data_IF_796660946101
#
_entry.id   IF_796660946101
#
_cell.length_a   1.000
_cell.length_b   1.000
_cell.length_c   1.000
_cell.angle_alpha   90.00
_cell.angle_beta   90.00
_cell.angle_gamma   90.00
#
_symmetry.space_group_name_H-M   'P 1'
#
loop_
_entity.id
_entity.type
_entity.pdbx_description
1 polymer ?
#
# COMPACT_ATOMS: atom_id res chain seq x y z
N UNK A 1 -16.52 14.60 12.19
CA UNK A 1 -17.62 16.26 11.94
C UNK A 1 -18.99 15.92 12.70
N UNK A 2 -19.25 16.82 13.04
CA UNK A 2 -20.40 16.88 14.45
C UNK A 2 -21.90 16.80 13.52
N UNK A 3 -22.32 15.84 13.71
CA UNK A 3 -23.77 15.41 12.78
C UNK A 3 -24.42 16.28 12.77
N UNK A 4 -24.79 16.95 11.12
CA UNK A 4 -25.65 17.96 10.94
C UNK A 4 -27.24 18.20 11.42
N UNK A 5 -27.92 18.76 11.49
CA UNK A 5 -29.10 18.98 12.40
C UNK A 5 -29.66 17.62 11.66
N UNK A 6 -29.73 17.29 10.16
CA UNK A 6 -30.28 16.37 9.62
C UNK A 6 -29.94 15.14 8.75
N UNK A 7 -29.59 14.69 8.68
CA UNK A 7 -29.08 13.11 7.71
C UNK A 7 -30.07 13.12 6.51
N UNK A 8 -29.76 12.55 5.24
CA UNK A 8 -30.68 12.24 4.18
C UNK A 8 -30.55 10.62 3.92
N UNK A 9 -31.90 9.52 4.08
CA UNK A 9 -31.73 8.47 3.49
C UNK A 9 -32.00 8.45 2.18
N UNK A 10 -31.57 7.41 1.36
CA UNK A 10 -32.10 7.90 -0.48
C UNK A 10 -32.03 6.43 -0.14
N UNK A 11 -33.05 5.43 -1.13
CA UNK A 11 -33.71 4.08 -0.96
C UNK A 11 -34.09 4.01 -2.52
N UNK A 12 -33.23 3.09 -3.00
CA UNK A 12 -33.07 2.69 -4.61
C UNK A 12 -34.29 1.71 -4.73
N UNK A 13 -35.10 1.62 -6.08
CA UNK A 13 -36.19 -0.14 -5.92
C UNK A 13 -35.62 -1.16 -6.15
N UNK A 14 -34.31 -0.95 -5.73
CA UNK A 14 -33.72 -2.01 -5.35
C UNK A 14 -33.15 -2.64 -3.92
N UNK A 15 -34.49 -1.82 -2.70
CA UNK A 15 -34.18 -1.71 -1.65
C UNK A 15 -32.60 -1.44 -1.02
N UNK A 16 -31.91 -1.23 -2.16
CA UNK A 16 -30.42 -0.24 -1.42
C UNK A 16 -30.51 1.13 -0.97
N UNK A 17 -30.20 1.00 0.29
CA UNK A 17 -30.20 2.79 0.72
C UNK A 17 -29.06 3.04 1.15
N UNK A 18 -28.97 4.49 1.44
CA UNK A 18 -27.72 5.29 1.64
C UNK A 18 -27.95 6.35 2.24
N UNK A 19 -27.06 6.54 3.56
CA UNK A 19 -27.65 7.60 4.38
C UNK A 19 -26.46 8.43 4.21
N UNK A 20 -26.44 9.77 4.20
CA UNK A 20 -25.92 10.59 3.77
C UNK A 20 -25.80 12.29 4.27
N UNK A 21 -24.67 13.31 4.31
CA UNK A 21 -25.35 14.28 4.85
C UNK A 21 -25.87 15.54 3.46
N UNK A 22 -26.61 16.09 4.26
CA UNK A 22 -27.39 16.77 2.41
C UNK A 22 -26.70 17.65 1.34
N UNK A 23 -25.14 18.03 1.87
CA UNK A 23 -24.44 18.39 1.13
C UNK A 23 -23.50 17.03 -0.10
N UNK A 24 -23.80 16.04 0.21
CA UNK A 24 -23.04 15.04 0.25
C UNK A 24 -23.46 14.93 -1.75
N UNK A 25 -22.79 14.98 -2.81
CA UNK A 25 -23.23 14.81 -4.41
C UNK A 25 -23.26 13.06 -4.55
N UNK A 26 -24.16 12.59 -5.33
CA UNK A 26 -24.42 11.70 -5.98
C UNK A 26 -25.16 12.11 -7.53
N UNK A 27 -24.16 10.97 -8.24
CA UNK A 27 -24.15 10.99 -9.51
C UNK A 27 -26.08 10.24 -9.79
N UNK A 28 -26.71 11.39 -10.01
CA UNK A 28 -28.07 10.73 -10.66
C UNK A 28 -28.57 11.82 -11.83
N UNK A 29 -29.92 11.38 -12.51
CA UNK A 29 -30.68 11.76 -13.67
C UNK A 29 -31.39 12.68 -12.86
N UNK A 30 -31.39 14.00 -12.61
CA UNK A 30 -32.60 14.77 -12.06
C UNK A 30 -32.77 15.87 -13.03
N UNK A 31 -33.92 16.06 -13.50
CA UNK A 31 -34.57 17.07 -13.89
C UNK A 31 -34.31 16.78 -15.99
N UNK A 32 -34.02 15.39 -16.16
CA UNK A 32 -33.64 15.19 -17.25
C UNK A 32 -31.67 15.58 -17.50
N UNK A 33 -31.15 16.24 -16.68
CA UNK A 33 -30.02 16.06 -16.42
C UNK A 33 -29.01 14.97 -15.85
N UNK A 34 -28.05 14.19 -16.73
CA UNK A 34 -27.27 13.37 -15.46
C UNK A 34 -25.91 14.01 -14.83
N UNK A 35 -25.75 14.71 -13.97
CA UNK A 35 -24.59 15.44 -13.36
C UNK A 35 -24.12 14.98 -11.61
N UNK A 36 -24.28 15.43 -11.28
CA UNK A 36 -23.62 15.35 -9.36
C UNK A 36 -24.40 16.15 -8.58
N UNK A 37 -25.53 15.66 -8.25
CA UNK A 37 -26.90 16.34 -7.62
C UNK A 37 -26.25 16.06 -6.19
N UNK A 38 -26.48 16.99 -4.96
CA UNK A 38 -26.48 16.83 -3.75
C UNK A 38 -27.32 16.19 -3.43
N UNK A 39 -27.21 15.08 -2.14
CA UNK A 39 -28.30 14.51 -1.53
C UNK A 39 -29.73 15.30 -0.81
N UNK A 40 -29.52 16.78 -0.66
CA UNK A 40 -30.43 17.24 -0.94
C UNK A 40 -31.96 17.31 -1.64
N UNK A 41 -30.90 17.29 -3.28
CA UNK A 41 -31.78 17.93 -4.59
C UNK A 41 -32.61 16.89 -4.93
N UNK A 42 -32.07 15.75 -4.43
CA UNK A 42 -32.36 14.12 -4.95
C UNK A 42 -33.67 13.74 -4.65
N UNK A 43 -34.86 13.60 -5.46
CA UNK A 43 -36.37 13.05 -5.01
C UNK A 43 -36.44 11.62 -5.32
N UNK A 44 -38.11 11.37 -5.04
CA UNK A 44 -38.65 10.45 -5.24
C UNK A 44 -38.57 9.99 -6.92
N UNK A 45 -38.28 9.09 -7.66
CA UNK A 45 -38.73 9.04 -8.80
C UNK A 45 -37.39 9.22 -10.03
N UNK A 46 -36.22 10.38 -9.50
CA UNK A 46 -34.76 10.08 -9.84
C UNK A 46 -34.19 8.95 -10.25
N UNK A 47 -32.99 8.99 -10.91
CA UNK A 47 -32.81 7.86 -11.21
C UNK A 47 -31.02 8.10 -10.96
N UNK A 48 -30.73 6.99 -10.25
CA UNK A 48 -29.16 7.23 -9.33
C UNK A 48 -28.35 6.38 -10.28
N UNK A 49 -27.03 6.04 -10.09
CA UNK A 49 -26.29 5.15 -10.40
C UNK A 49 -25.55 4.44 -9.46
N UNK A 50 -26.02 3.11 -9.50
CA UNK A 50 -25.46 1.96 -8.66
C UNK A 50 -24.43 1.21 -9.55
N UNK A 51 -23.59 0.91 -8.53
CA UNK A 51 -22.48 -0.03 -9.07
C UNK A 51 -22.41 -1.58 -8.01
N UNK A 52 -22.65 -2.27 -8.56
CA UNK A 52 -22.44 -3.80 -7.78
C UNK A 52 -21.66 -4.73 -8.72
N UNK A 53 -21.92 -5.31 -9.34
CA UNK A 53 -21.00 -6.29 -10.92
C UNK A 53 -21.05 -5.27 -12.05
N UNK A 54 -22.07 -4.68 -11.95
CA UNK A 54 -22.04 -3.90 -13.23
C UNK A 54 -22.57 -2.09 -13.17
N UNK A 55 -22.34 -1.17 -13.66
CA UNK A 55 -23.24 0.71 -13.64
C UNK A 55 -24.51 -0.06 -14.05
N UNK A 56 -25.15 0.33 -13.31
CA UNK A 56 -26.78 0.73 -13.89
C UNK A 56 -27.42 1.83 -13.33
N UNK A 57 -28.31 2.56 -13.79
CA UNK A 57 -28.96 3.76 -13.23
C UNK A 57 -30.48 2.87 -12.61
N UNK A 58 -31.13 3.41 -11.38
CA UNK A 58 -31.81 2.62 -10.36
C UNK A 58 -32.53 3.78 -9.86
N UNK A 59 -33.92 3.46 -10.03
CA UNK A 59 -34.92 4.69 -9.39
C UNK A 59 -35.10 5.04 -8.41
N UNK A 60 -34.58 5.96 -7.86
CA UNK A 60 -35.21 6.15 -6.47
C UNK A 60 -36.35 5.67 -6.03
N UNK A 61 -37.18 5.32 -5.12
CA UNK A 61 -38.18 4.61 -4.46
C UNK A 61 -38.29 5.76 -3.14
N UNK A 62 -37.67 5.72 -2.63
CA UNK A 62 -37.93 6.92 -1.62
C UNK A 62 -36.68 7.97 -0.60
N UNK A 63 -37.33 8.75 -0.52
CA UNK A 63 -36.13 9.78 0.39
C UNK A 63 -36.99 10.34 1.58
N UNK A 64 -35.52 10.22 2.40
CA UNK A 64 -35.87 10.03 3.97
C UNK A 64 -35.28 11.31 4.69
N UNK A 65 -35.71 12.65 5.53
CA UNK A 65 -35.19 13.22 6.20
C UNK A 65 -34.60 12.54 7.71
N UNK A 66 -33.79 12.09 8.14
CA UNK A 66 -33.38 11.90 9.52
C UNK A 66 -32.83 13.27 10.08
N UNK A 67 -34.06 13.18 11.37
CA UNK A 67 -33.62 14.05 12.39
C UNK A 67 -33.20 13.06 13.74
N UNK A 68 -33.86 12.42 14.09
CA UNK A 68 -33.86 11.67 15.17
C UNK A 68 -32.82 10.57 15.44
N UNK A 69 -32.71 10.37 16.49
CA UNK A 69 -31.47 9.20 16.48
C UNK A 69 -30.17 9.40 15.72
N UNK A 70 -29.61 10.20 15.79
CA UNK A 70 -28.54 10.91 14.97
C UNK A 70 -27.54 10.31 15.74
N UNK A 71 -26.36 9.89 15.63
CA UNK A 71 -25.03 9.58 16.33
C UNK A 71 -24.67 10.97 16.72
N UNK A 72 -24.15 11.12 18.14
CA UNK A 72 -22.93 12.63 18.16
C UNK A 72 -21.88 12.76 17.21
N UNK A 73 -21.58 11.94 16.30
CA UNK A 73 -20.64 12.46 15.59
C UNK A 73 -21.02 11.56 13.77
N UNK A 74 -20.93 12.14 12.69
CA UNK A 74 -21.12 11.58 11.32
C UNK A 74 -19.07 11.46 11.41
N UNK A 75 -19.06 10.36 10.83
CA UNK A 75 -17.47 9.99 10.21
C UNK A 75 -17.56 10.45 8.74
N UNK A 76 -17.64 11.63 7.71
CA UNK A 76 -17.20 12.00 6.77
C UNK A 76 -16.21 10.49 6.45
N UNK A 77 -16.25 9.99 5.60
CA UNK A 77 -15.11 9.21 4.54
C UNK A 77 -14.95 9.24 3.44
N UNK A 78 -15.07 10.95 3.28
CA UNK A 78 -14.49 11.07 2.22
C UNK A 78 -12.90 11.80 2.17
N UNK A 79 -12.29 10.85 1.16
CA UNK A 79 -10.95 10.60 1.24
C UNK A 79 -10.07 11.00 -0.95
N UNK A 80 -10.42 12.30 -0.72
CA UNK A 80 -10.07 12.56 -1.98
C UNK A 80 -8.61 12.11 -2.41
N UNK A 81 -8.21 11.47 -3.61
CA UNK A 81 -8.53 12.15 -4.98
C UNK A 81 -8.52 10.65 -5.66
N UNK A 82 -9.76 9.47 -5.50
CA UNK A 82 -10.29 9.08 -6.81
C UNK A 82 -11.70 9.95 -6.99
N UNK A 83 -11.80 9.76 -8.07
CA UNK A 83 -13.17 10.92 -8.73
C UNK A 83 -14.60 9.61 -9.00
N UNK A 84 -15.04 9.13 -7.73
CA UNK A 84 -15.96 8.37 -8.11
C UNK A 84 -15.63 7.68 -6.93
N UNK A 85 -16.49 7.76 -5.66
CA UNK A 85 -16.76 6.69 -4.51
C UNK A 85 -18.24 5.56 -4.76
N UNK A 86 -17.81 4.21 -4.53
CA UNK A 86 -18.99 3.71 -4.20
C UNK A 86 -19.09 3.17 -3.24
N UNK A 87 -20.04 4.43 -2.56
CA UNK A 87 -20.68 4.17 -0.90
C UNK A 87 -22.25 3.10 -0.91
N UNK A 88 -22.09 1.81 -0.57
CA UNK A 88 -23.29 1.15 -0.65
C UNK A 88 -24.03 0.81 -2.15
N UNK A 89 -23.00 0.84 -2.43
CA UNK A 89 -22.94 0.70 -4.14
C UNK A 89 -23.78 2.20 -5.31
N UNK A 90 -23.48 3.40 -4.37
CA UNK A 90 -23.79 4.69 -5.23
C UNK A 90 -22.55 5.60 -5.61
N UNK A 91 -22.60 6.42 -6.52
CA UNK A 91 -21.24 6.99 -7.15
C UNK A 91 -21.26 8.41 -6.59
N UNK A 92 -20.60 8.48 -5.80
CA UNK A 92 -19.55 10.24 -5.57
C UNK A 92 -18.64 11.13 -5.59
N UNK A 93 -18.76 11.94 -5.54
CA UNK A 93 -17.63 13.21 -6.54
C UNK A 93 -16.54 13.86 -5.98
N UNK A 94 -15.65 13.90 -6.05
CA UNK A 94 -14.72 14.51 -5.62
C UNK A 94 -13.19 15.45 -6.12
N UNK A 95 -13.86 16.45 -6.40
CA UNK A 95 -12.41 17.00 -7.03
C UNK A 95 -12.80 18.72 -6.39
N UNK A 96 -11.28 19.96 -6.19
CA UNK A 96 -11.29 21.08 -6.50
C UNK A 96 -11.59 21.51 -7.34
N UNK A 97 -12.47 22.58 -7.61
CA UNK A 97 -12.61 23.32 -8.73
C UNK A 97 -12.28 24.60 -8.38
N UNK A 98 -11.98 25.71 -8.93
CA UNK A 98 -12.31 26.87 -8.99
C UNK A 98 -13.99 27.59 -9.32
N UNK A 99 -14.62 27.37 -8.53
CA UNK A 99 -16.35 27.20 -8.73
C UNK A 99 -16.86 28.89 -8.78
N UNK A 100 -17.48 29.69 -9.70
CA UNK A 100 -17.81 30.74 -9.90
C UNK A 100 -19.02 30.50 -8.38
N UNK A 101 -19.13 31.33 -7.77
CA UNK A 101 -20.19 30.83 -6.68
C UNK A 101 -21.62 31.57 -7.12
N UNK A 102 -22.76 30.89 -7.06
CA UNK A 102 -23.60 31.20 -7.99
C UNK A 102 -24.10 31.08 -6.61
N UNK A 103 -24.34 31.91 -5.24
CA UNK A 103 -25.15 32.55 -4.01
C UNK A 103 -24.37 33.95 -3.67
N UNK A 104 -23.48 34.03 -4.30
CA UNK A 104 -22.39 35.13 -4.15
C UNK A 104 -22.57 36.06 -5.11
N UNK A 105 -21.62 37.90 -5.03
CA UNK A 105 -21.46 38.82 -5.46
C UNK A 105 -20.33 38.42 -6.82
N UNK A 106 -20.62 36.87 -7.66
CA UNK A 106 -19.95 36.34 -9.06
C UNK A 106 -18.32 36.08 -8.84
N UNK A 107 -17.78 36.42 -7.34
CA UNK A 107 -16.51 35.87 -7.32
C UNK A 107 -15.70 34.94 -6.94
N UNK A 108 -14.68 34.56 -7.82
CA UNK A 108 -14.35 33.27 -8.15
C UNK A 108 -14.02 32.55 -6.51
N UNK A 109 -14.48 31.75 -6.17
CA UNK A 109 -13.97 30.85 -4.85
C UNK A 109 -13.21 29.41 -5.22
N UNK A 110 -11.83 29.32 -4.12
CA UNK A 110 -11.41 28.37 -4.53
C UNK A 110 -11.66 26.15 -3.38
N UNK A 111 -12.14 25.45 -4.40
CA UNK A 111 -12.33 24.47 -3.28
C UNK A 111 -10.63 23.84 -3.35
N UNK A 112 -11.05 23.00 -2.21
CA UNK A 112 -9.56 22.20 -1.59
C UNK A 112 -9.25 20.72 -2.72
N UNK A 113 -7.92 20.68 -2.96
CA UNK A 113 -8.17 19.19 -3.76
C UNK A 113 -7.77 17.74 -2.63
N UNK A 114 -7.37 17.09 -2.99
CA UNK A 114 -7.16 15.60 -2.57
C UNK A 114 -6.36 15.66 -1.31
N UNK A 115 -5.17 16.44 -1.33
CA UNK A 115 -4.19 16.52 -0.72
C UNK A 115 -4.19 17.63 0.97
N UNK A 116 -5.16 18.50 0.48
CA UNK A 116 -5.40 19.63 0.98
C UNK A 116 -6.52 19.02 2.12
N UNK A 117 -7.68 18.57 1.72
CA UNK A 117 -8.79 17.99 2.44
C UNK A 117 -8.24 16.61 3.40
N UNK A 118 -7.17 15.99 2.70
CA UNK A 118 -6.79 14.85 4.17
C UNK A 118 -6.00 15.51 5.06
N UNK A 119 -5.48 16.67 4.89
CA UNK A 119 -4.79 17.34 6.17
C UNK A 119 -5.34 16.87 7.26
N UNK A 120 -3.23 16.02 8.24
CA UNK A 120 -3.89 15.58 9.13
C UNK A 120 -4.17 14.07 9.15
N UNK A 121 -4.58 13.83 7.95
CA UNK A 121 -4.91 12.31 7.64
C UNK A 121 -3.97 11.43 6.52
N UNK A 122 -4.86 10.10 6.19
CA UNK A 122 -4.46 9.48 5.31
C UNK A 122 -4.89 9.90 3.93
N UNK A 123 -3.98 10.54 2.94
CA UNK A 123 -4.24 10.04 1.36
C UNK A 123 -3.93 9.27 0.57
N UNK A 124 -4.90 8.13 0.08
CA UNK A 124 -4.54 6.95 -0.47
C UNK A 124 -4.50 7.34 -1.86
N UNK A 125 -3.84 7.04 -2.99
CA UNK A 125 -3.53 7.17 -4.39
C UNK A 125 -3.73 5.38 -5.04
N UNK A 126 -4.17 5.38 -5.82
CA UNK A 126 -3.81 4.04 -6.89
C UNK A 126 -3.51 4.76 -8.32
N UNK A 127 -2.76 4.04 -9.03
CA UNK A 127 -2.24 4.05 -10.30
C UNK A 127 -1.32 5.39 -10.17
N UNK A 128 -0.38 5.78 -9.09
CA UNK A 128 0.53 6.33 -9.51
C UNK A 128 1.41 6.81 -10.88
N UNK A 129 1.59 5.83 -11.02
CA UNK A 129 2.43 5.94 -12.77
C UNK A 129 1.53 6.37 -13.83
N UNK A 130 0.08 6.40 -13.63
CA UNK A 130 -0.55 6.80 -14.86
C UNK A 130 -0.89 8.28 -14.74
N UNK A 131 -0.75 8.78 -13.68
CA UNK A 131 -1.11 10.63 -13.46
C UNK A 131 -0.42 11.81 -14.31
N UNK A 132 -1.07 12.63 -14.40
CA UNK A 132 -0.33 13.63 -15.16
C UNK A 132 1.00 13.98 -14.67
N UNK A 133 1.86 14.57 -15.62
CA UNK A 133 3.03 15.42 -15.30
C UNK A 133 2.46 16.89 -14.35
N UNK A 134 1.03 17.07 -14.45
CA UNK A 134 0.44 18.09 -13.53
C UNK A 134 0.32 17.90 -11.86
N UNK A 135 -0.21 16.74 -11.95
CA UNK A 135 -0.37 15.84 -10.72
C UNK A 135 0.79 15.49 -10.36
N UNK A 136 1.49 14.92 -10.46
CA UNK A 136 3.09 14.86 -10.35
C UNK A 136 3.86 15.76 -9.36
N UNK A 137 3.98 17.16 -10.22
CA UNK A 137 4.38 18.27 -9.93
C UNK A 137 3.73 19.05 -8.20
N UNK A 138 2.71 18.37 -8.56
CA UNK A 138 1.39 19.04 -7.45
C UNK A 138 2.05 18.11 -6.14
N UNK A 139 2.27 16.66 -6.35
CA UNK A 139 2.75 16.01 -5.41
C UNK A 139 3.98 16.16 -4.77
N UNK A 140 4.60 16.32 -5.88
CA UNK A 140 6.40 16.65 -5.76
C UNK A 140 7.00 18.26 -4.19
N UNK A 141 5.55 18.51 -4.49
CA UNK A 141 5.54 20.02 -3.56
C UNK A 141 4.81 19.98 -2.72
N UNK A 142 3.56 19.05 -2.68
CA UNK A 142 3.16 18.24 -1.22
C UNK A 142 3.90 18.05 -0.14
N UNK A 143 4.50 16.75 -0.96
CA UNK A 143 5.66 15.99 -0.26
C UNK A 143 6.67 16.59 0.06
N UNK A 144 7.21 17.37 -0.56
CA UNK A 144 8.38 18.27 -0.27
C UNK A 144 8.20 19.25 0.84
N UNK A 145 7.15 20.48 0.99
CA UNK A 145 6.69 21.08 1.50
C UNK A 145 5.82 20.89 2.72
N UNK A 146 4.74 19.95 2.76
CA UNK A 146 3.27 19.90 3.29
C UNK A 146 2.40 21.11 3.10
N UNK A 147 2.72 21.65 1.81
CA UNK A 147 1.53 22.66 1.56
C UNK A 147 1.54 22.50 -0.40
N UNK A 148 0.65 23.13 -0.78
CA UNK A 148 0.51 23.16 -2.22
C UNK A 148 -0.33 25.04 -2.38
N UNK A 149 0.93 25.34 -3.42
CA UNK A 149 0.41 26.75 -3.78
C UNK A 149 -0.63 26.92 -4.95
N UNK A 150 -1.94 27.89 -5.13
CA UNK A 150 -2.51 27.44 -6.04
C UNK A 150 -2.42 29.30 -6.60
N UNK A 151 -2.10 29.57 -7.67
CA UNK A 151 -2.41 30.57 -8.63
C UNK A 151 -3.13 30.09 -9.71
N UNK A 152 -4.93 30.74 -9.45
CA UNK A 152 -5.59 30.54 -10.56
C UNK A 152 -6.91 31.40 -10.50
N UNK A 153 -7.66 31.82 -11.51
CA UNK A 153 -8.30 32.93 -11.46
C UNK A 153 -8.23 34.33 -10.52
N UNK A 154 -6.98 34.34 -10.45
CA UNK A 154 -6.38 36.27 -9.60
C UNK A 154 -6.56 35.44 -8.50
N UNK A 155 -6.52 34.35 -7.85
CA UNK A 155 -6.32 33.84 -6.76
C UNK A 155 -4.88 33.30 -6.32
N UNK A 156 -4.03 33.77 -5.54
CA UNK A 156 -2.92 33.46 -4.88
C UNK A 156 -3.25 32.82 -3.57
N UNK A 157 -2.85 31.65 -3.34
CA UNK A 157 -2.74 31.33 -1.91
C UNK A 157 -2.01 29.95 -1.94
N UNK A 158 -1.93 29.43 -0.75
CA UNK A 158 -0.84 28.33 -0.04
C UNK A 158 -1.80 27.85 0.88
N UNK A 159 -2.31 26.19 0.47
CA UNK A 159 -3.00 25.58 1.19
C UNK A 159 -2.23 23.98 1.99
N UNK A 160 -2.24 24.31 2.98
CA UNK A 160 -1.62 23.02 3.90
C UNK A 160 -1.92 21.81 3.82
N UNK A 161 -1.24 20.96 3.72
CA UNK A 161 -1.57 19.48 3.28
C UNK A 161 -1.20 18.51 3.76
N UNK A 162 -0.67 18.76 5.14
CA UNK A 162 0.06 17.48 6.24
C UNK A 162 -0.78 16.53 6.28
N UNK A 163 -0.51 15.71 5.52
CA UNK A 163 -1.02 14.38 5.21
C UNK A 163 -0.07 12.76 4.72
N UNK A 164 -0.98 11.84 5.25
CA UNK A 164 0.10 10.67 5.29
C UNK A 164 -0.06 10.23 3.91
N UNK A 165 0.87 9.89 2.94
CA UNK A 165 0.31 9.23 1.54
C UNK A 165 0.90 7.71 1.83
N UNK A 166 0.08 7.46 1.12
CA UNK A 166 -0.30 5.77 0.66
C UNK A 166 -0.47 5.90 -1.10
N UNK A 167 0.23 5.08 -1.33
CA UNK A 167 0.77 5.04 -2.65
C UNK A 167 0.71 3.52 -3.66
N UNK A 168 -0.03 3.18 -4.40
CA UNK A 168 0.43 2.24 -5.01
C UNK A 168 0.67 2.74 -6.91
N UNK A 169 1.56 1.70 -7.00
CA UNK A 169 1.70 1.91 -8.46
C UNK A 169 2.39 0.96 -9.52
N UNK A 170 1.76 0.76 -10.22
CA UNK A 170 2.31 -0.27 -11.40
C UNK A 170 3.58 -0.26 -11.92
N UNK A 171 3.96 -1.38 -11.92
CA UNK A 171 5.54 -1.51 -12.84
C UNK A 171 5.01 -1.20 -14.40
N UNK A 172 6.16 -0.51 -14.95
CA UNK A 172 6.13 -0.06 -16.52
C UNK A 172 5.37 -1.06 -17.44
N UNK A 173 5.72 -2.57 -17.20
CA UNK A 173 4.87 -3.36 -18.34
C UNK A 173 3.95 -4.51 -17.87
N UNK A 174 3.36 -4.02 -16.09
CA UNK A 174 2.16 -4.75 -15.61
C UNK A 174 2.76 -5.63 -14.69
N UNK A 175 4.34 -6.19 -14.83
CA UNK A 175 5.05 -7.38 -14.18
C UNK A 175 6.52 -6.57 -14.02
N UNK A 176 7.20 -6.94 -12.76
CA UNK A 176 8.17 -6.48 -12.60
C UNK A 176 9.18 -7.94 -13.13
N UNK A 177 10.39 -7.77 -13.70
CA UNK A 177 11.22 -8.51 -14.53
C UNK A 177 12.51 -8.52 -13.52
N UNK A 178 12.84 -9.75 -13.20
CA UNK A 178 13.50 -9.75 -11.74
C UNK A 178 15.18 -9.87 -12.24
N UNK A 179 15.24 -9.88 -13.36
CA UNK A 179 16.29 -9.45 -13.91
C UNK A 179 17.09 -8.29 -14.27
N UNK A 180 15.94 -7.35 -14.27
CA UNK A 180 16.14 -5.55 -14.00
C UNK A 180 16.13 -5.03 -12.83
N UNK A 181 16.97 -3.94 -12.45
CA UNK A 181 16.62 -2.87 -11.47
C UNK A 181 14.92 -2.93 -11.13
N UNK A 182 14.72 -2.99 -9.76
CA UNK A 182 13.18 -2.59 -9.86
C UNK A 182 13.17 -0.94 -9.75
N UNK A 183 14.05 -0.15 -9.41
CA UNK A 183 14.19 1.40 -9.85
C UNK A 183 13.68 2.04 -11.00
N UNK A 184 14.33 1.17 -11.76
CA UNK A 184 14.18 1.47 -13.40
C UNK A 184 12.70 1.03 -14.21
N UNK A 185 12.10 0.17 -13.41
CA UNK A 185 10.84 -0.81 -14.13
C UNK A 185 10.11 0.42 -13.24
N UNK A 186 9.67 1.27 -12.45
CA UNK A 186 8.75 2.18 -11.92
C UNK A 186 8.71 3.05 -13.09
N UNK A 187 7.59 3.76 -13.37
CA UNK A 187 7.50 5.02 -14.12
C UNK A 187 7.30 6.27 -13.44
N UNK A 188 8.51 6.56 -12.26
CA UNK A 188 8.22 7.57 -11.10
C UNK A 188 9.81 8.23 -11.29
N UNK A 189 9.67 9.58 -11.51
CA UNK A 189 11.14 10.23 -11.52
C UNK A 189 12.33 10.09 -10.01
N UNK A 190 13.46 9.86 -9.74
CA UNK A 190 13.83 9.09 -8.70
C UNK A 190 13.69 10.25 -7.35
N UNK A 191 13.43 11.66 -7.77
CA UNK A 191 13.27 12.97 -6.73
C UNK A 191 11.84 12.35 -5.84
N UNK A 192 10.61 11.76 -6.63
CA UNK A 192 9.53 11.42 -5.79
C UNK A 192 9.84 10.08 -5.09
N UNK A 193 10.51 9.32 -5.97
CA UNK A 193 11.14 7.85 -4.84
C UNK A 193 11.48 7.97 -4.25
N UNK A 194 12.61 9.00 -4.38
CA UNK A 194 13.51 9.58 -2.98
C UNK A 194 12.83 10.17 -1.59
N UNK A 195 11.43 10.50 -1.93
CA UNK A 195 10.23 11.13 -0.84
C UNK A 195 9.32 9.82 0.15
N UNK A 196 9.17 9.25 -0.63
CA UNK A 196 8.40 7.81 0.01
C UNK A 196 9.90 7.36 1.28
N UNK A 197 9.28 6.99 2.57
CA UNK A 197 10.10 6.71 3.95
C UNK A 197 9.84 4.79 3.14
N UNK A 198 8.86 4.45 2.79
CA UNK A 198 8.98 2.94 2.70
C UNK A 198 8.58 2.72 1.08
N UNK A 199 8.83 1.83 0.38
CA UNK A 199 8.52 1.24 -0.73
C UNK A 199 8.38 -0.12 -0.89
N UNK A 200 6.87 -0.91 -0.93
CA UNK A 200 7.12 -2.33 -0.97
C UNK A 200 7.11 -2.92 -2.32
N UNK A 201 7.70 -3.67 -2.92
CA UNK A 201 7.55 -4.58 -3.89
C UNK A 201 6.85 -5.68 -3.68
N UNK A 202 5.77 -5.87 -4.47
CA UNK A 202 4.88 -6.75 -4.43
C UNK A 202 5.45 -7.46 -5.88
N UNK A 203 5.65 -8.69 -5.91
CA UNK A 203 5.80 -9.70 -6.96
C UNK A 203 4.87 -10.75 -6.96
N UNK A 204 4.36 -10.76 -8.16
CA UNK A 204 3.69 -12.31 -8.73
C UNK A 204 4.50 -13.32 -9.02
N UNK A 205 4.89 -14.37 -8.01
CA UNK A 205 6.14 -15.16 -8.42
C UNK A 205 5.04 -16.53 -7.89
N UNK A 206 4.74 -17.44 -8.82
CA UNK A 206 4.12 -18.71 -8.95
C UNK A 206 4.42 -19.46 -7.95
N UNK A 207 3.87 -19.98 -6.48
CA UNK A 207 4.20 -20.79 -6.08
C UNK A 207 2.98 -21.56 -5.70
N UNK A 208 2.91 -22.92 -6.22
CA UNK A 208 2.23 -23.48 -5.40
C UNK A 208 1.41 -24.50 -4.02
N UNK A 209 2.38 -24.04 -3.10
CA UNK A 209 2.14 -24.01 -1.89
C UNK A 209 1.04 -22.95 -1.16
N UNK A 210 2.04 -21.95 -1.91
CA UNK A 210 1.49 -20.45 -1.06
C UNK A 210 -0.05 -19.84 -2.20
N UNK A 211 0.13 -20.43 -3.39
CA UNK A 211 -0.82 -20.06 -4.04
C UNK A 211 -2.17 -21.42 -3.65
N UNK A 212 -2.18 -21.98 -3.26
CA UNK A 212 -3.36 -23.23 -2.57
C UNK A 212 -3.69 -22.29 -0.99
N UNK A 213 -2.35 -22.05 -0.20
CA UNK A 213 -2.60 -21.71 0.89
C UNK A 213 -3.86 -19.90 1.12
N UNK A 214 -3.32 -19.25 -0.45
CA UNK A 214 -4.25 -18.25 -0.32
C UNK A 214 -5.44 -18.64 -1.01
N UNK A 215 -5.77 -19.25 -1.93
CA UNK A 215 -7.15 -20.17 -2.71
C UNK A 215 -7.66 -20.65 -1.20
N UNK A 216 -7.05 -21.71 -0.45
CA UNK A 216 -7.88 -22.15 0.33
C UNK A 216 -8.81 -20.75 1.52
N UNK A 217 -7.32 -20.11 1.86
CA UNK A 217 -8.01 -18.82 2.76
C UNK A 217 -8.94 -18.16 2.03
N UNK A 218 -9.16 -17.67 0.73
CA UNK A 218 -9.76 -16.73 0.03
C UNK A 218 -11.38 -17.47 -0.16
N UNK A 219 -11.15 -18.97 0.18
CA UNK A 219 -12.36 -19.59 -0.60
C UNK A 219 -13.10 -19.57 0.85
N UNK A 220 -12.74 -20.29 1.99
CA UNK A 220 -13.25 -20.28 3.10
C UNK A 220 -13.51 -18.74 4.03
N UNK A 221 -13.40 -17.74 3.29
CA UNK A 221 -13.63 -16.56 3.98
C UNK A 221 -14.93 -16.37 2.97
N UNK A 222 -14.87 -16.66 1.99
CA UNK A 222 -16.39 -16.71 1.03
C UNK A 222 -16.89 -17.47 1.30
N UNK A 223 -16.91 -18.42 2.42
CA UNK A 223 -17.92 -19.81 3.11
C UNK A 223 -18.31 -18.76 4.10
N UNK A 224 -18.03 -18.46 4.32
CA UNK A 224 -17.81 -17.80 5.82
C UNK A 224 -18.85 -16.70 6.03
N UNK A 225 -18.64 -16.19 4.56
CA UNK A 225 -19.38 -14.40 4.59
C UNK A 225 -20.46 -14.78 4.31
N UNK A 226 -20.81 -16.13 3.47
CA UNK A 226 -22.14 -16.67 2.90
C UNK A 226 -22.88 -17.23 4.19
N UNK A 227 -22.46 -18.02 5.14
CA UNK A 227 -22.83 -18.67 6.09
C UNK A 227 -23.40 -17.54 7.08
N UNK A 228 -22.54 -16.24 7.16
CA UNK A 228 -23.09 -15.36 8.15
C UNK A 228 -24.44 -14.28 7.53
N UNK A 229 -24.54 -13.91 6.05
CA UNK A 229 -25.65 -13.89 5.54
C UNK A 229 -26.90 -14.17 5.60
N UNK A 230 -26.86 -15.68 5.33
CA UNK A 230 -28.02 -16.53 5.44
C UNK A 230 -28.27 -16.50 7.10
N UNK A 231 -27.55 -16.76 8.04
CA UNK A 231 -28.21 -16.36 9.15
C UNK A 231 -28.69 -14.95 9.54
N UNK A 232 -28.03 -13.61 9.00
CA UNK A 232 -29.14 -12.74 9.38
C UNK A 232 -30.45 -12.37 8.66
N UNK A 233 -30.48 -13.31 7.50
CA UNK A 233 -31.65 -13.43 6.70
C UNK A 233 -32.77 -14.48 7.34
N UNK A 234 -32.61 -14.87 8.63
CA UNK A 234 -33.31 -16.06 9.65
C UNK A 234 -33.66 -16.68 8.68
N UNK A 235 -32.78 -17.50 7.85
CA UNK A 235 -33.00 -18.37 7.04
C UNK A 235 -32.85 -19.25 8.10
N UNK A 236 -33.24 -20.95 8.31
CA UNK A 236 -32.87 -21.86 9.47
C UNK A 236 -31.27 -22.30 9.72
N UNK A 237 -31.04 -22.44 10.30
CA UNK A 237 -29.45 -23.19 11.43
C UNK A 237 -29.61 -24.37 10.03
N UNK A 238 -28.87 -24.61 9.23
CA UNK A 238 -28.51 -25.62 8.95
C UNK A 238 -27.19 -26.47 9.51
N UNK A 239 -27.08 -27.14 9.84
CA UNK A 239 -25.96 -28.41 10.65
C UNK A 239 -24.55 -27.73 9.64
N UNK A 240 -24.75 -27.39 8.03
CA UNK A 240 -24.14 -27.04 7.44
C UNK A 240 -22.90 -25.62 7.95
N UNK A 241 -23.83 -24.37 7.86
CA UNK A 241 -24.01 -23.37 8.33
C UNK A 241 -23.18 -23.82 9.34
N UNK A 242 -23.56 -24.03 10.71
CA UNK A 242 -22.57 -24.27 11.57
C UNK A 242 -21.05 -24.89 11.80
N UNK A 243 -21.09 -26.40 10.79
CA UNK A 243 -19.94 -26.35 10.54
C UNK A 243 -18.69 -25.56 9.98
N UNK A 244 -19.43 -25.19 8.95
CA UNK A 244 -18.52 -23.66 8.28
C UNK A 244 -18.15 -22.86 9.23
N UNK A 245 -18.86 -22.49 10.48
CA UNK A 245 -18.33 -21.13 11.31
C UNK A 245 -17.27 -21.91 12.25
N UNK A 246 -17.45 -22.67 12.64
CA UNK A 246 -16.47 -23.56 13.47
C UNK A 246 -15.55 -24.07 12.83
N UNK A 247 -15.35 -24.49 11.42
CA UNK A 247 -13.98 -24.69 11.27
C UNK A 247 -13.34 -23.41 9.66
N UNK A 248 -14.23 -22.49 10.09
CA UNK A 248 -13.84 -20.97 9.52
C UNK A 248 -13.09 -19.88 11.06
N UNK A 249 -13.72 -20.59 12.05
CA UNK A 249 -13.13 -19.61 13.10
C UNK A 249 -12.05 -19.11 13.39
N UNK A 250 -10.64 -19.46 13.11
CA UNK A 250 -9.43 -18.67 13.04
C UNK A 250 -9.50 -17.75 12.18
N UNK A 251 -10.38 -17.19 11.59
CA UNK A 251 -10.72 -16.08 11.06
C UNK A 251 -10.98 -14.97 11.42
N UNK A 252 -11.62 -15.09 12.64
CA UNK A 252 -12.69 -14.04 13.60
C UNK A 252 -11.28 -13.68 13.98
N UNK A 253 -10.87 -11.87 13.84
CA UNK A 253 -10.41 -11.29 14.56
C UNK A 253 -10.36 -11.51 16.41
N UNK A 254 -9.09 -11.10 16.35
CA UNK A 254 -8.93 -11.23 17.86
C UNK A 254 -9.92 -10.23 18.77
N UNK A 255 -9.56 -9.16 18.21
CA UNK A 255 -9.98 -7.86 18.87
C UNK A 255 -11.18 -7.07 17.79
N UNK A 256 -11.65 -6.37 18.32
CA UNK A 256 -13.12 -5.87 17.47
C UNK A 256 -12.55 -4.03 17.04
N UNK A 257 -13.57 -4.37 16.08
CA UNK A 257 -12.84 -2.95 14.98
C UNK A 257 -13.09 -1.53 15.69
N UNK A 258 -13.82 -1.20 16.71
CA UNK A 258 -13.93 -0.68 18.04
C UNK A 258 -13.04 -0.53 18.94
N UNK A 259 -12.20 -1.66 19.17
CA UNK A 259 -11.10 -1.38 20.08
C UNK A 259 -9.89 -1.17 19.31
N UNK A 260 -9.75 -1.76 18.02
CA UNK A 260 -8.53 -1.12 17.39
C UNK A 260 -8.41 0.03 17.00
N UNK A 261 -9.90 1.26 16.66
CA UNK A 261 -9.89 2.28 16.70
C UNK A 261 -9.62 2.88 18.03
N UNK A 262 -10.07 3.08 19.20
CA UNK A 262 -10.12 3.68 20.13
C UNK A 262 -8.54 3.48 20.42
N UNK A 263 -7.56 2.56 20.74
CA UNK A 263 -6.23 2.20 21.03
C UNK A 263 -5.44 3.07 20.04
N UNK A 264 -5.66 3.19 18.37
CA UNK A 264 -4.59 3.94 17.63
C UNK A 264 -5.39 5.82 17.89
N UNK A 265 -6.39 5.94 18.02
CA UNK A 265 -6.61 6.91 18.76
C UNK A 265 -5.74 7.44 19.88
N UNK A 266 -6.03 6.58 21.26
CA UNK A 266 -5.43 6.68 22.02
C UNK A 266 -3.80 6.80 22.29
N UNK A 267 -3.12 5.78 21.31
CA UNK A 267 -1.63 5.97 20.80
C UNK A 267 -1.64 7.09 20.37
N UNK A 268 -2.19 8.03 19.03
CA UNK A 268 -1.80 9.15 18.87
C UNK A 268 -1.97 10.33 19.24
N UNK A 269 -2.91 10.41 20.65
CA UNK A 269 -3.00 11.33 21.13
C UNK A 269 -2.18 11.85 22.37
N UNK A 270 -1.93 10.57 22.98
CA UNK A 270 -1.42 10.07 24.48
C UNK A 270 0.16 10.35 23.98
N UNK A 271 0.53 9.55 23.41
CA UNK A 271 2.07 9.34 23.50
C UNK A 271 3.14 9.73 22.59
N UNK A 272 4.00 10.69 23.22
CA UNK A 272 4.76 11.54 22.77
C UNK A 272 6.15 10.80 22.75
N UNK A 273 6.81 9.91 22.02
CA UNK A 273 8.18 9.37 22.66
C UNK A 273 9.08 10.05 22.22
N UNK A 274 10.22 10.01 23.56
CA UNK A 274 11.60 10.47 22.90
C UNK A 274 12.39 9.63 22.92
N UNK A 275 13.54 9.75 21.92
CA UNK A 275 14.19 8.89 21.59
C UNK A 275 15.61 8.20 22.72
N UNK A 276 16.04 7.50 23.41
CA UNK A 276 16.95 7.10 24.93
C UNK A 276 18.17 6.93 23.57
N UNK A 277 19.13 6.83 24.19
CA UNK A 277 20.77 6.89 24.13
C UNK A 277 20.81 5.14 23.02
N UNK A 278 20.15 4.52 23.43
CA UNK A 278 20.29 2.94 22.78
C UNK A 278 19.89 2.98 21.38
N UNK A 279 18.99 3.77 21.23
CA UNK A 279 17.85 3.48 20.37
C UNK A 279 18.98 4.68 19.15
N UNK A 280 19.27 5.84 20.02
CA UNK A 280 20.07 6.99 18.96
C UNK A 280 21.08 6.23 18.55
N UNK A 281 22.14 5.73 19.26
CA UNK A 281 23.30 4.73 18.62
C UNK A 281 22.84 4.08 17.69
N UNK A 282 21.73 2.94 17.74
CA UNK A 282 21.30 2.18 17.20
C UNK A 282 21.08 2.60 15.31
N UNK A 283 20.17 3.53 15.71
CA UNK A 283 20.52 4.70 14.08
C UNK A 283 21.38 4.87 13.47
N UNK A 284 22.22 5.50 14.67
CA UNK A 284 22.97 6.71 13.67
C UNK A 284 24.36 5.51 13.50
N UNK A 285 24.40 4.20 13.74
CA UNK A 285 25.37 3.21 13.71
C UNK A 285 24.59 2.53 12.06
N UNK A 286 23.64 2.35 12.19
CA UNK A 286 23.24 1.57 11.04
C UNK A 286 22.59 2.54 9.70
N UNK A 287 22.65 3.59 9.95
CA UNK A 287 22.26 5.00 9.15
C UNK A 287 23.80 5.20 8.44
N UNK A 288 25.09 5.30 9.03
CA UNK A 288 25.94 5.46 8.39
C UNK A 288 26.66 3.86 7.90
N UNK A 289 26.63 3.23 8.16
CA UNK A 289 26.81 2.05 7.65
C UNK A 289 25.50 1.87 6.31
N UNK A 290 24.47 2.45 6.09
CA UNK A 290 24.11 2.14 4.57
C UNK A 290 24.79 2.69 3.65
N UNK A 291 25.09 4.27 4.25
CA UNK A 291 25.73 5.23 4.05
C UNK A 291 27.32 5.05 2.74
N UNK A 292 27.82 4.09 3.85
CA UNK A 292 29.14 3.69 3.87
C UNK A 292 29.20 2.80 2.10
N UNK A 293 28.43 2.15 2.41
CA UNK A 293 27.60 0.74 1.32
C UNK A 293 26.88 1.88 -0.13
N UNK A 294 26.58 2.81 0.09
CA UNK A 294 26.04 3.60 -1.36
C UNK A 294 26.17 3.96 -2.21
N UNK A 295 27.62 3.61 -2.28
CA UNK A 295 28.35 4.04 -3.56
C UNK A 295 28.22 3.29 -4.88
N UNK A 296 27.51 2.01 -4.58
CA UNK A 296 27.35 1.20 -5.71
C UNK A 296 25.57 1.09 -5.95
N UNK A 297 24.24 1.78 -5.57
CA UNK A 297 23.57 1.93 -5.31
C UNK A 297 22.12 2.32 -6.85
N UNK A 298 21.41 2.16 -6.96
CA UNK A 298 20.57 2.77 -7.81
C UNK A 298 19.90 3.92 -7.16
N UNK A 299 19.59 4.00 -5.83
CA UNK A 299 18.91 5.27 -4.89
C UNK A 299 20.15 5.70 -4.15
N UNK A 300 20.11 7.25 -4.71
CA UNK A 300 21.23 7.67 -3.36
C UNK A 300 20.49 7.70 -1.87
N UNK A 301 21.61 7.57 -0.95
CA UNK A 301 21.14 7.39 0.68
C UNK A 301 21.22 9.10 0.69
N UNK A 302 19.79 9.63 1.51
CA UNK A 302 20.00 10.96 1.82
C UNK A 302 19.59 11.10 3.06
N UNK A 303 19.65 12.32 3.81
CA UNK A 303 19.75 12.87 4.63
C UNK A 303 18.01 12.05 5.44
N UNK A 304 16.69 12.34 4.25
CA UNK A 304 15.33 12.13 4.01
C UNK A 304 15.36 10.85 4.98
N UNK A 305 16.08 10.06 4.26
CA UNK A 305 16.15 8.63 4.57
C UNK A 305 16.43 8.33 6.43
N UNK A 306 17.27 8.95 7.17
CA UNK A 306 17.67 9.47 8.63
C UNK A 306 16.13 10.20 9.64
N UNK A 307 15.18 10.97 8.71
CA UNK A 307 14.20 11.24 9.13
C UNK A 307 12.51 9.81 9.00
N UNK A 308 12.93 9.17 8.09
CA UNK A 308 12.29 7.62 8.18
C UNK A 308 12.59 6.88 9.15
N UNK A 309 13.93 6.75 9.57
CA UNK A 309 14.63 5.88 11.01
C UNK A 309 13.77 6.21 12.19
N UNK A 310 13.96 7.77 11.99
CA UNK A 310 13.10 8.33 13.60
C UNK A 310 11.75 8.31 13.50
N UNK A 311 11.11 8.64 12.58
CA UNK A 311 9.51 8.51 11.88
C UNK A 311 9.05 6.87 12.85
N UNK A 312 9.56 6.16 11.58
CA UNK A 312 9.46 4.72 12.27
C UNK A 312 9.58 4.05 13.58
N UNK A 313 10.42 4.21 14.15
CA UNK A 313 11.12 4.19 15.43
C UNK A 313 10.19 4.71 16.41
N UNK A 314 9.52 6.40 16.27
CA UNK A 314 8.77 6.94 16.85
C UNK A 314 7.20 6.26 16.75
N UNK A 315 7.03 6.17 15.60
CA UNK A 315 5.51 5.23 15.58
C UNK A 315 5.48 3.40 16.26
N UNK A 316 6.50 2.73 15.93
CA UNK A 316 6.74 1.53 16.74
C UNK A 316 6.37 1.87 18.44
N UNK A 317 6.99 2.74 19.09
CA UNK A 317 7.06 3.66 20.45
C UNK A 317 5.63 3.75 20.66
N UNK A 318 4.81 4.85 19.84
CA UNK A 318 3.19 4.70 20.15
C UNK A 318 2.33 3.76 19.83
N UNK A 319 2.79 2.48 18.67
CA UNK A 319 1.86 1.52 19.10
C UNK A 319 2.01 0.72 20.17
N UNK A 320 3.16 0.40 20.69
CA UNK A 320 2.95 0.12 21.78
C UNK A 320 2.98 0.71 22.93
N UNK A 321 2.49 2.41 23.08
CA UNK A 321 1.91 2.87 24.38
C UNK A 321 3.25 3.36 24.95
N UNK A 322 4.36 3.53 24.46
CA UNK A 322 5.39 4.24 25.04
C UNK A 322 5.15 5.29 24.84
N UNK A 323 6.16 6.51 25.80
CA UNK A 323 6.57 7.47 25.99
C UNK A 323 7.91 7.66 25.27
N UNK A 324 9.18 6.52 25.47
CA UNK A 324 10.86 6.70 25.33
C UNK A 324 10.56 5.41 23.77
N UNK A 325 11.47 6.01 23.29
CA UNK A 325 11.66 5.05 21.63
C UNK A 325 12.89 4.55 22.40
N UNK A 326 12.63 3.03 22.25
CA UNK A 326 13.47 2.02 23.03
C UNK A 326 14.83 1.31 21.71
N UNK A 327 15.65 0.86 21.84
CA UNK A 327 16.40 0.01 20.84
C UNK A 327 15.95 -0.93 20.30
N UNK A 328 15.07 -1.57 21.06
CA UNK A 328 13.83 -2.62 20.28
C UNK A 328 12.92 -2.14 19.14
N UNK A 329 12.66 -0.93 19.12
CA UNK A 329 11.76 0.18 18.44
C UNK A 329 12.86 0.54 17.09
N UNK A 330 14.08 0.83 17.40
CA UNK A 330 14.76 1.52 16.79
C UNK A 330 15.14 -0.16 15.49
N UNK A 331 15.55 -0.92 16.02
CA UNK A 331 15.97 -2.70 15.86
C UNK A 331 15.10 -3.04 14.44
N UNK A 332 13.38 -2.33 14.76
CA UNK A 332 12.50 -2.82 14.29
C UNK A 332 12.11 -1.59 12.92
N UNK A 333 12.76 -0.35 13.42
CA UNK A 333 12.95 0.75 11.86
C UNK A 333 13.80 0.11 11.14
N UNK A 334 15.17 0.25 11.48
CA UNK A 334 16.12 -0.30 10.64
C UNK A 334 15.67 -2.09 9.48
N UNK A 335 15.38 -2.83 10.14
CA UNK A 335 15.15 -4.14 9.48
C UNK A 335 14.14 -3.90 8.57
N UNK A 336 12.88 -2.71 8.94
CA UNK A 336 12.11 -2.31 7.48
C UNK A 336 12.32 -1.55 6.78
N UNK A 337 13.39 -0.58 6.86
CA UNK A 337 14.38 0.14 5.95
C UNK A 337 15.32 -0.72 5.07
N UNK A 338 16.08 -1.62 5.48
CA UNK A 338 16.85 -2.82 5.46
C UNK A 338 16.37 -2.98 3.87
N UNK A 339 14.76 -3.92 4.39
CA UNK A 339 14.48 -4.66 3.72
C UNK A 339 13.79 -3.82 2.63
N UNK A 340 13.27 -2.67 2.73
CA UNK A 340 13.09 -1.19 1.41
C UNK A 340 14.35 -1.14 0.17
N UNK A 341 15.70 -1.09 1.04
CA UNK A 341 16.57 -0.82 0.40
C UNK A 341 17.10 -1.79 -0.20
N UNK A 342 17.14 -3.39 0.20
CA UNK A 342 17.61 -4.40 -0.57
C UNK A 342 16.52 -5.23 -0.95
N UNK A 343 15.39 -4.75 -0.90
CA UNK A 343 14.74 -5.20 -2.58
C UNK A 343 14.89 -4.39 -3.48
N UNK A 344 15.39 -3.13 -3.54
CA UNK A 344 15.00 -2.03 -4.59
C UNK A 344 16.54 -1.94 -5.01
N UNK A 345 17.79 -1.65 -3.93
CA UNK A 345 18.63 -1.60 -4.71
C UNK A 345 19.74 -3.02 -5.29
N UNK A 346 19.30 -4.03 -4.74
CA UNK A 346 19.75 -5.46 -5.33
C UNK A 346 19.72 -6.15 -6.20
N UNK A 347 18.26 -5.84 -7.09
CA UNK A 347 17.87 -6.04 -8.39
C UNK A 347 18.15 -6.09 -9.89
N UNK A 348 19.65 -5.63 -9.70
CA UNK A 348 20.49 -4.95 -10.53
C UNK A 348 21.37 -6.17 -11.02
N UNK A 349 21.39 -7.49 -10.16
CA UNK A 349 22.35 -8.53 -10.29
C UNK A 349 22.25 -9.71 -10.19
N UNK A 350 21.18 -10.39 -10.68
CA UNK A 350 20.77 -11.90 -10.64
C UNK A 350 20.22 -12.79 -9.73
N UNK A 351 19.34 -12.85 -9.91
CA UNK A 351 18.54 -13.77 -9.18
C UNK A 351 18.09 -13.72 -7.96
N UNK A 352 16.68 -13.45 -7.52
CA UNK A 352 15.90 -13.73 -6.24
C UNK A 352 16.44 -15.35 -5.75
N UNK A 353 17.58 -15.04 -4.68
CA UNK A 353 18.27 -15.81 -4.03
C UNK A 353 17.45 -15.85 -2.93
N UNK A 354 16.30 -15.26 -2.43
CA UNK A 354 15.53 -15.46 -1.58
C UNK A 354 14.38 -16.15 -2.11
N UNK A 355 14.24 -16.83 -2.86
CA UNK A 355 13.08 -17.73 -3.22
C UNK A 355 13.43 -18.97 -3.27
N UNK A 356 14.86 -19.50 -2.47
CA UNK A 356 14.96 -20.70 -2.11
C UNK A 356 14.90 -21.17 -0.44
N UNK A 357 13.47 -21.72 -0.22
CA UNK A 357 13.14 -22.18 0.89
C UNK A 357 14.35 -22.86 1.73
N UNK A 358 15.23 -21.42 2.51
CA UNK A 358 15.98 -21.89 3.44
C UNK A 358 16.55 -21.01 3.61
N UNK A 359 17.22 -20.34 4.93
CA UNK A 359 17.90 -19.42 5.25
C UNK A 359 19.55 -19.32 4.98
N UNK A 360 19.61 -18.85 3.47
CA UNK A 360 20.80 -19.02 3.24
C UNK A 360 21.95 -17.40 3.82
N UNK A 361 23.03 -17.89 4.40
CA UNK A 361 23.44 -17.02 5.35
C UNK A 361 24.69 -16.17 4.36
N UNK A 362 25.05 -15.71 4.77
CA UNK A 362 26.28 -14.70 4.14
C UNK A 362 27.55 -15.27 4.02
N UNK A 363 27.49 -16.82 4.93
CA UNK A 363 28.76 -17.45 4.48
C UNK A 363 28.35 -18.11 2.63
N UNK A 364 27.30 -18.71 2.45
CA UNK A 364 26.54 -19.23 1.63
C UNK A 364 26.29 -18.44 -0.04
N UNK A 365 26.33 -16.98 0.34
CA UNK A 365 25.93 -16.00 -0.73
C UNK A 365 27.79 -16.15 -1.42
N UNK A 366 28.67 -15.89 0.01
CA UNK A 366 30.32 -15.03 -0.72
C UNK A 366 30.71 -17.14 -1.15
N UNK A 367 30.42 -17.91 -0.88
CA UNK A 367 30.24 -19.34 -1.63
C UNK A 367 29.93 -19.50 -3.10
N UNK A 368 28.87 -19.13 -3.23
CA UNK A 368 28.06 -18.59 -4.33
C UNK A 368 29.20 -17.85 -5.86
N UNK A 369 29.54 -16.67 -5.10
CA UNK A 369 30.32 -16.18 -5.74
C UNK A 369 31.32 -16.10 -6.11
N UNK A 370 32.35 -16.60 -5.31
CA UNK A 370 33.37 -17.35 -5.39
C UNK A 370 33.55 -18.65 -6.43
N UNK A 371 33.01 -19.53 -6.82
CA UNK A 371 32.43 -20.74 -7.11
C UNK A 371 32.12 -20.48 -9.10
N UNK A 372 30.59 -19.74 -8.71
CA UNK A 372 30.67 -18.77 -9.98
C UNK A 372 31.93 -17.83 -10.71
N UNK A 373 32.57 -17.23 -10.34
CA UNK A 373 33.71 -17.09 -11.13
C UNK A 373 34.95 -17.65 -11.25
N UNK A 374 35.00 -18.38 -10.38
CA UNK A 374 35.72 -19.91 -11.03
C UNK A 374 35.12 -20.38 -12.55
N UNK A 375 34.07 -21.18 -12.47
CA UNK A 375 33.70 -21.01 -13.11
C UNK A 375 33.45 -20.81 -14.40
N UNK A 376 33.07 -19.13 -14.46
CA UNK A 376 33.14 -18.80 -15.26
C UNK A 376 34.76 -18.21 -15.77
N UNK A 377 35.54 -18.31 -15.71
CA UNK A 377 37.06 -18.39 -15.53
C UNK A 377 37.49 -19.76 -16.57
N UNK A 378 36.85 -20.39 -16.39
CA UNK A 378 37.09 -22.10 -17.18
C UNK A 378 35.88 -22.55 -17.68
N UNK A 379 35.07 -21.92 -18.43
CA UNK A 379 33.98 -21.89 -19.06
C UNK A 379 34.63 -21.99 -20.88
N UNK A 380 35.77 -21.13 -21.37
CA UNK A 380 36.18 -20.87 -22.07
C UNK A 380 37.45 -22.16 -22.56
N UNK A 381 37.62 -22.96 -21.41
CA UNK A 381 38.71 -23.97 -21.29
C UNK A 381 37.75 -25.19 -21.31
N UNK A 382 36.64 -25.18 -21.44
CA UNK A 382 36.11 -26.71 -21.40
C UNK A 382 34.97 -27.02 -20.24
N UNK A 383 35.33 -25.74 -19.28
CA UNK A 383 34.94 -26.30 -18.01
C UNK A 383 36.11 -26.91 -16.77
N UNK A 384 35.70 -27.13 -15.68
CA UNK A 384 36.06 -27.11 -14.46
C UNK A 384 35.52 -28.36 -13.91
N UNK A 385 36.43 -29.57 -13.04
CA UNK A 385 36.18 -30.58 -12.77
C UNK A 385 35.88 -30.18 -10.88
N UNK A 386 35.07 -31.13 -10.37
CA UNK A 386 34.63 -30.96 -9.07
C UNK A 386 36.18 -31.08 -8.12
N UNK A 387 36.87 -31.08 -8.41
CA UNK A 387 38.04 -32.03 -7.14
C UNK A 387 38.65 -30.24 -7.68
N UNK A 388 38.75 -29.49 -8.51
CA UNK A 388 39.92 -28.37 -8.68
C UNK A 388 39.18 -27.39 -7.95
N UNK A 389 37.52 -27.37 -8.55
CA UNK A 389 36.57 -26.52 -7.66
C UNK A 389 36.83 -26.22 -6.40
N UNK A 390 37.15 -27.68 -5.84
CA UNK A 390 37.26 -27.31 -3.89
C UNK A 390 38.49 -26.78 -3.87
N UNK A 391 39.64 -27.37 -4.37
CA UNK A 391 40.78 -26.84 -4.40
C UNK A 391 40.92 -25.27 -4.59
N UNK A 392 40.31 -24.95 -5.69
CA UNK A 392 40.58 -23.29 -5.82
C UNK A 392 39.49 -22.46 -5.59
N UNK A 393 38.08 -23.03 -4.92
CA UNK A 393 37.44 -22.41 -3.66
C UNK A 393 37.89 -21.79 -2.36
N UNK A 394 39.07 -22.97 -2.04
CA UNK A 394 39.38 -23.28 -0.88
C UNK A 394 37.83 -23.35 0.27
N UNK A 395 36.84 -23.89 -0.15
CA UNK A 395 35.55 -24.38 0.65
C UNK A 395 35.48 -26.40 0.64
N UNK A 396 35.10 -26.42 1.68
CA UNK A 396 34.67 -27.53 2.07
C UNK A 396 33.96 -28.47 0.92
N UNK A 397 34.42 -29.41 0.93
CA UNK A 397 33.52 -30.24 -0.72
C UNK A 397 31.85 -30.19 -0.16
N UNK A 398 31.41 -29.96 0.78
CA UNK A 398 30.22 -30.41 1.23
C UNK A 398 29.31 -29.07 0.69
N UNK A 399 30.12 -27.93 0.63
CA UNK A 399 29.77 -26.30 0.69
C UNK A 399 29.58 -26.34 -1.04
N UNK A 400 30.69 -26.61 -1.52
CA UNK A 400 31.04 -26.87 -2.99
C UNK A 400 29.53 -27.41 -3.78
N UNK A 401 29.78 -28.97 -3.35
CA UNK A 401 28.74 -29.44 -3.71
C UNK A 401 26.97 -29.36 -3.82
N UNK A 402 26.51 -28.77 -2.44
CA UNK A 402 25.46 -28.18 -2.28
C UNK A 402 25.55 -26.71 -3.24
N UNK A 403 26.49 -25.23 -3.39
CA UNK A 403 26.05 -24.94 -3.84
C UNK A 403 26.37 -25.04 -5.90
N UNK A 404 27.06 -26.09 -6.43
CA UNK A 404 27.17 -26.33 -7.71
C UNK A 404 25.74 -27.13 -7.99
N UNK A 405 25.36 -27.79 -7.05
CA UNK A 405 24.22 -28.38 -7.73
C UNK A 405 22.91 -27.55 -7.10
N UNK A 406 22.68 -26.66 -6.64
CA UNK A 406 22.25 -25.53 -6.56
C UNK A 406 21.79 -24.53 -8.02
N UNK A 407 22.96 -24.53 -8.36
CA UNK A 407 23.11 -23.84 -9.69
C UNK A 407 22.95 -24.44 -10.41
N UNK A 408 23.09 -25.78 -11.00
CA UNK A 408 22.86 -26.32 -11.57
C UNK A 408 21.18 -26.84 -11.58
N UNK A 409 20.26 -27.03 -10.32
CA UNK A 409 18.82 -26.59 -10.54
C UNK A 409 18.25 -25.29 -10.88
N UNK A 410 19.14 -24.21 -11.12
CA UNK A 410 18.87 -22.55 -11.77
C UNK A 410 19.28 -23.11 -12.72
N UNK A 411 19.56 -23.90 -14.02
CA UNK A 411 19.95 -23.88 -15.11
C UNK A 411 21.32 -23.13 -15.42
N UNK A 412 22.05 -22.46 -14.61
CA UNK A 412 22.91 -21.19 -14.85
C UNK A 412 24.73 -22.24 -15.25
N UNK A 413 24.17 -23.65 -14.65
CA UNK A 413 25.54 -24.53 -14.43
C UNK A 413 25.43 -25.47 -15.59
N UNK A 414 25.99 -26.23 -16.80
CA UNK A 414 25.84 -27.53 -17.32
C UNK A 414 27.06 -27.94 -16.77
N UNK A 415 27.07 -29.50 -16.75
CA UNK A 415 27.79 -30.35 -16.36
C UNK A 415 28.10 -31.33 -18.05
N UNK A 416 29.46 -31.53 -18.33
CA UNK A 416 29.66 -31.69 -19.60
C UNK A 416 30.85 -32.48 -19.61
N UNK A 417 31.04 -34.02 -19.41
CA UNK A 417 32.32 -35.03 -19.16
C UNK A 417 33.03 -34.56 -18.27
N UNK A 418 32.10 -34.72 -16.68
CA UNK A 418 32.81 -34.42 -15.99
C UNK A 418 33.50 -33.58 -15.32
N UNK A 419 33.33 -32.15 -16.17
CA UNK A 419 33.51 -30.67 -16.03
C UNK A 419 32.10 -29.55 -15.72
N UNK A 420 32.37 -28.75 -14.85
CA UNK A 420 30.94 -27.49 -14.76
C UNK A 420 31.46 -26.52 -15.28
N UNK A 421 30.53 -26.20 -16.34
CA UNK A 421 30.79 -25.00 -17.26
C UNK A 421 29.39 -24.38 -17.38
N UNK A 422 29.41 -22.31 -17.14
CA UNK A 422 28.08 -21.92 -17.14
C UNK A 422 27.51 -22.32 -18.60
N UNK A 423 25.77 -22.45 -18.70
CA UNK A 423 25.12 -22.89 -19.52
C UNK A 423 25.33 -22.10 -20.49
#
# INVERSE_FOLDING_TARGET
>A
IRTPDRLIRITAMTQDSLVLTPETKIQAMHDGRYEWFPASEIKEGDMITLVRDNMRMIMVQSVESLTEGLPEYVYDLTVDPAHAFIGNGFVIHNTAAAVKDDFGDGRWSLEAGALVLADNGLACIDELDKRSEQDRSSLHEAMESQKISVAKAGITATLQCRCSLLAAANPKWGRFDPDQNIAQQINLPPALMSRFDLMFVLRDIPDKRRDKNITEHILKGHMRGQARANMEKGTESSAAIDTIMEQTNFMKAPYSKEILRKYVAYAKKNCIPIMDDAAYYTILNDYLGLRDKGDDGSIPITARQLEAYVRLSEASAKMHLRNTVTEEDAKRAVKLIDYFIDKIAKSGSGYDIDMMGGEITRKDKKAIDVIRKIISDHTPTGGIPMDDLVELSGLDKFTVEKTVNGLRDLSEVIEYKNKYKLA
#
